data_IF_501401894104
#
_entry.id   IF_501401894104
#
_cell.length_a   1.000
_cell.length_b   1.000
_cell.length_c   1.000
_cell.angle_alpha   90.00
_cell.angle_beta   90.00
_cell.angle_gamma   90.00
#
_symmetry.space_group_name_H-M   'P 1'
#
loop_
_entity.id
_entity.type
_entity.pdbx_description
1 polymer ?
#
# COMPACT_ATOMS: atom_id res chain seq x y z
N UNK A 1 6.38 44.34 -44.85
CA UNK A 1 7.59 44.11 -43.85
C UNK A 1 7.61 43.31 -42.72
N UNK A 2 8.33 41.85 -42.65
CA UNK A 2 7.81 40.94 -41.59
C UNK A 2 9.53 40.92 -40.64
N UNK A 3 8.90 41.85 -39.71
CA UNK A 3 10.26 41.62 -38.88
C UNK A 3 10.20 40.48 -38.09
N UNK A 4 11.28 39.16 -38.38
CA UNK A 4 11.38 38.11 -37.72
C UNK A 4 12.58 38.55 -36.19
N UNK A 5 11.94 38.69 -35.27
CA UNK A 5 12.90 38.36 -33.94
C UNK A 5 13.25 36.79 -33.36
N UNK A 6 14.51 36.87 -33.80
CA UNK A 6 14.92 36.32 -33.05
C UNK A 6 15.92 36.03 -31.51
N UNK A 7 15.23 35.42 -31.06
CA UNK A 7 15.43 35.00 -29.28
C UNK A 7 16.43 33.93 -29.09
N UNK A 8 18.00 34.63 -28.62
CA UNK A 8 19.02 33.53 -28.79
C UNK A 8 18.45 32.89 -27.21
N UNK A 9 18.50 31.67 -27.11
CA UNK A 9 18.26 31.20 -25.79
C UNK A 9 19.92 30.36 -25.34
N UNK A 10 21.35 31.25 -24.55
CA UNK A 10 21.53 30.85 -24.47
C UNK A 10 22.05 29.94 -22.83
N UNK A 11 21.97 28.60 -23.34
CA UNK A 11 22.46 27.57 -22.18
C UNK A 11 23.55 27.98 -21.59
N UNK A 12 23.75 28.18 -20.32
CA UNK A 12 24.23 28.25 -19.38
C UNK A 12 24.72 26.35 -18.83
N UNK A 13 25.65 25.64 -19.31
CA UNK A 13 26.37 24.26 -19.01
C UNK A 13 26.29 24.78 -17.63
N UNK A 14 25.83 24.88 -16.33
CA UNK A 14 26.16 24.61 -15.21
C UNK A 14 26.90 23.18 -14.67
N UNK A 15 28.48 22.62 -14.72
CA UNK A 15 28.47 21.27 -14.45
C UNK A 15 28.62 21.48 -12.82
N UNK A 16 27.48 20.88 -11.94
CA UNK A 16 27.47 19.98 -10.29
C UNK A 16 28.55 18.41 -10.81
N UNK A 17 29.47 18.55 -10.30
CA UNK A 17 30.65 17.25 -9.65
C UNK A 17 29.84 16.56 -8.93
N UNK A 18 29.48 15.74 -9.11
CA UNK A 18 28.37 14.33 -7.92
C UNK A 18 29.73 13.79 -7.22
N UNK A 19 29.85 14.11 -6.18
CA UNK A 19 30.81 13.65 -5.07
C UNK A 19 29.63 12.47 -4.65
N UNK A 20 30.64 11.26 -5.05
CA UNK A 20 30.54 9.72 -4.26
C UNK A 20 30.25 9.52 -3.08
N UNK A 21 29.28 9.93 -2.24
CA UNK A 21 30.11 9.00 -0.76
C UNK A 21 29.37 7.67 -0.44
N UNK A 22 30.49 7.24 -0.92
CA UNK A 22 30.97 5.78 -0.60
C UNK A 22 30.09 5.51 1.12
N UNK A 23 29.49 4.66 1.60
CA UNK A 23 29.13 4.05 2.87
C UNK A 23 29.47 3.30 3.20
N UNK A 24 30.69 3.05 3.66
CA UNK A 24 32.08 1.77 4.15
C UNK A 24 30.74 1.71 5.62
N UNK A 25 30.11 0.86 5.66
CA UNK A 25 29.60 -0.07 6.53
C UNK A 25 30.63 -0.96 6.93
N UNK A 26 31.27 -0.88 7.92
CA UNK A 26 32.06 -1.80 9.12
C UNK A 26 31.17 -3.01 9.62
N UNK A 27 31.77 -4.18 9.40
CA UNK A 27 30.99 -5.12 9.79
C UNK A 27 31.76 -5.08 11.44
N UNK A 28 30.88 -4.91 11.95
CA UNK A 28 31.96 -5.29 13.65
C UNK A 28 31.53 -6.45 14.41
N UNK A 29 32.26 -7.74 13.87
CA UNK A 29 31.84 -9.15 14.35
C UNK A 29 31.71 -9.08 15.63
N UNK A 30 30.17 -10.19 16.19
CA UNK A 30 30.13 -10.02 17.40
C UNK A 30 31.22 -10.62 18.41
N UNK A 31 31.66 -10.47 19.37
CA UNK A 31 32.45 -11.73 20.36
C UNK A 31 31.26 -12.15 20.43
N UNK A 32 31.96 -13.85 20.80
CA UNK A 32 30.82 -14.99 21.01
C UNK A 32 31.40 -15.33 22.97
N UNK A 33 30.57 -14.20 23.56
CA UNK A 33 30.35 -14.96 24.89
C UNK A 33 29.79 -15.96 25.06
N UNK A 34 30.16 -17.59 25.74
CA UNK A 34 29.54 -18.36 25.32
C UNK A 34 29.18 -18.32 27.47
N UNK A 35 27.67 -18.23 27.28
CA UNK A 35 26.93 -18.35 28.82
C UNK A 35 26.46 -20.31 28.89
N UNK A 36 27.20 -20.98 29.90
CA UNK A 36 26.97 -22.14 30.22
C UNK A 36 25.88 -21.53 31.21
N UNK A 37 24.60 -22.08 31.11
CA UNK A 37 23.41 -21.98 31.80
C UNK A 37 22.97 -23.46 32.21
N UNK A 38 23.19 -23.99 33.47
CA UNK A 38 22.90 -25.40 33.59
C UNK A 38 21.29 -26.00 34.12
N UNK A 39 21.23 -26.89 33.35
CA UNK A 39 19.55 -27.59 33.56
C UNK A 39 18.86 -27.12 35.31
N UNK A 40 17.93 -26.33 35.01
CA UNK A 40 16.84 -26.49 35.86
C UNK A 40 15.83 -27.67 35.78
N UNK A 41 15.46 -28.10 37.00
CA UNK A 41 14.93 -29.82 37.01
C UNK A 41 13.41 -28.97 36.98
N UNK A 42 12.65 -30.28 35.51
CA UNK A 42 11.05 -30.27 35.45
C UNK A 42 10.03 -30.32 36.82
N UNK A 43 9.29 -30.08 37.33
CA UNK A 43 8.50 -30.59 38.16
C UNK A 43 7.81 -31.44 37.31
N UNK A 44 7.30 -32.75 38.14
CA UNK A 44 6.77 -33.97 37.94
C UNK A 44 5.15 -33.35 37.80
N UNK A 45 4.36 -33.83 37.04
CA UNK A 45 2.55 -33.54 36.95
C UNK A 45 1.92 -34.31 38.35
N UNK A 46 1.38 -33.43 39.01
CA UNK A 46 0.47 -33.74 39.81
C UNK A 46 -0.91 -34.20 38.91
N UNK A 47 -1.66 -35.33 39.08
CA UNK A 47 -2.50 -36.29 38.90
C UNK A 47 -4.05 -34.92 39.93
N UNK A 48 -4.43 -34.40 39.40
CA UNK A 48 -5.84 -34.20 40.05
C UNK A 48 -6.67 -34.75 38.92
N UNK A 49 -7.90 -35.20 40.19
CA UNK A 49 -9.15 -35.76 39.51
C UNK A 49 -9.97 -34.23 38.86
N UNK A 50 -10.92 -35.27 38.09
CA UNK A 50 -12.35 -34.56 37.26
C UNK A 50 -12.75 -34.14 38.61
N UNK A 51 -14.28 -32.96 38.36
CA UNK A 51 -15.45 -33.35 38.03
C UNK A 51 -15.80 -32.45 36.50
N UNK A 52 -16.59 -33.56 36.11
CA UNK A 52 -17.65 -33.09 35.00
C UNK A 52 -18.60 -31.66 35.16
N UNK A 53 -18.02 -30.85 34.04
CA UNK A 53 -18.67 -29.62 34.43
C UNK A 53 -19.12 -29.35 32.75
N UNK A 54 -20.61 -29.83 32.64
CA UNK A 54 -21.17 -29.68 30.94
C UNK A 54 -20.70 -28.17 30.34
N UNK A 55 -21.22 -28.42 28.56
CA UNK A 55 -20.31 -27.15 27.75
C UNK A 55 -21.48 -26.26 28.61
N UNK A 56 -20.68 -25.17 28.69
CA UNK A 56 -20.94 -23.43 28.76
C UNK A 56 -21.25 -23.32 27.33
N UNK A 57 -22.74 -23.14 26.94
CA UNK A 57 -22.77 -22.02 25.95
C UNK A 57 -22.58 -20.84 26.08
N UNK A 58 -21.07 -20.52 25.71
CA UNK A 58 -21.20 -18.92 26.09
C UNK A 58 -21.91 -18.63 24.57
N UNK A 59 -23.18 -17.60 25.18
CA UNK A 59 -24.20 -16.74 24.64
C UNK A 59 -22.95 -15.40 24.09
N UNK A 60 -22.10 -15.63 22.80
CA UNK A 60 -21.74 -14.37 22.44
C UNK A 60 -22.99 -13.17 22.13
N UNK A 61 -23.32 -12.61 23.26
CA UNK A 61 -24.08 -11.16 23.01
C UNK A 61 -23.52 -10.54 22.40
N UNK A 62 -23.92 -10.58 20.85
CA UNK A 62 -23.20 -9.21 19.65
C UNK A 62 -24.26 -8.09 20.08
N UNK A 63 -23.51 -7.46 20.76
CA UNK A 63 -24.28 -5.77 21.19
C UNK A 63 -24.71 -5.52 19.94
N UNK A 64 -25.64 -5.17 19.38
CA UNK A 64 -26.45 -4.58 18.69
C UNK A 64 -25.62 -3.19 18.28
N UNK A 65 -24.92 -3.11 16.64
CA UNK A 65 -24.43 -1.87 16.54
C UNK A 65 -22.94 -1.41 16.25
N UNK A 66 -22.39 -2.71 16.17
CA UNK A 66 -20.44 -2.14 16.42
C UNK A 66 -20.26 -2.86 15.21
N UNK A 67 -20.09 -2.01 13.98
CA UNK A 67 -19.37 -2.38 12.58
C UNK A 67 -17.87 -3.15 13.37
N UNK A 68 -17.83 -4.23 12.63
CA UNK A 68 -16.57 -5.22 12.81
C UNK A 68 -15.37 -3.92 12.34
N UNK A 69 -13.82 -3.98 13.16
CA UNK A 69 -13.37 -3.05 12.83
C UNK A 69 -12.58 -3.61 11.12
N UNK A 70 -12.53 -4.59 10.65
CA UNK A 70 -12.09 -5.03 9.37
C UNK A 70 -13.37 -4.14 8.11
N UNK A 71 -14.48 -4.19 8.27
CA UNK A 71 -15.81 -3.43 7.55
C UNK A 71 -15.56 -2.29 7.36
N UNK A 72 -15.28 -1.72 9.12
CA UNK A 72 -14.72 0.28 8.70
C UNK A 72 -13.96 0.18 8.04
N UNK A 73 -12.69 -0.51 7.90
CA UNK A 73 -11.10 -0.12 6.93
C UNK A 73 -12.02 -0.39 5.68
N UNK A 74 -12.69 -1.85 5.41
CA UNK A 74 -12.80 -1.78 3.68
C UNK A 74 -13.73 -0.31 3.98
N UNK A 75 -14.64 0.06 4.60
CA UNK A 75 -14.96 1.34 4.44
C UNK A 75 -14.64 2.36 3.50
N UNK A 76 -13.29 2.69 4.50
CA UNK A 76 -12.50 4.57 4.69
C UNK A 76 -11.58 3.54 3.30
N UNK A 77 -11.76 2.40 2.63
CA UNK A 77 -10.59 2.16 1.52
C UNK A 77 -12.12 2.58 0.23
N UNK A 78 -13.04 1.94 0.53
CA UNK A 78 -14.10 1.95 -0.53
C UNK A 78 -13.39 3.77 -0.89
N UNK A 79 -14.21 4.18 0.34
CA UNK A 79 -14.00 5.81 0.08
C UNK A 79 -13.17 6.67 -0.49
N UNK A 80 -11.58 6.48 0.04
CA UNK A 80 -10.83 6.47 -1.02
C UNK A 80 -10.90 6.59 -2.05
N UNK A 81 -11.01 4.95 -2.91
CA UNK A 81 -11.44 4.30 -4.31
C UNK A 81 -12.59 5.37 -4.66
N UNK A 82 -13.84 5.59 -4.19
CA UNK A 82 -14.74 6.75 -5.00
C UNK A 82 -13.97 8.28 -5.07
N UNK A 83 -13.50 8.85 -4.04
CA UNK A 83 -12.48 10.19 -4.13
C UNK A 83 -12.02 10.01 -5.46
N UNK A 84 -10.91 8.92 -5.91
CA UNK A 84 -9.86 8.56 -6.92
C UNK A 84 -10.86 8.29 -8.22
N UNK A 85 -12.39 7.87 -8.58
CA UNK A 85 -12.79 7.65 -9.14
C UNK A 85 -13.53 8.79 -10.05
N UNK A 86 -14.21 10.03 -8.77
CA UNK A 86 -14.57 10.84 -8.79
C UNK A 86 -13.50 12.12 -9.35
N UNK A 87 -12.24 11.91 -9.49
CA UNK A 87 -11.32 12.65 -9.21
C UNK A 87 -11.25 13.97 -8.17
N UNK A 88 -12.10 13.00 -7.12
CA UNK A 88 -12.35 15.12 -6.06
C UNK A 88 -11.66 14.57 -5.15
N UNK A 89 -10.38 15.76 -5.11
CA UNK A 89 -9.56 15.89 -4.57
C UNK A 89 -9.33 15.88 -2.78
N UNK A 90 -10.99 16.47 -2.56
CA UNK A 90 -10.61 16.72 -1.55
C UNK A 90 -11.25 14.88 -0.45
N UNK A 91 -11.99 14.15 -1.02
CA UNK A 91 -12.65 13.10 -0.92
C UNK A 91 -10.98 12.16 -0.66
N UNK A 92 -10.08 12.33 -2.00
CA UNK A 92 -9.08 11.46 -2.09
C UNK A 92 -8.12 11.73 -0.94
N UNK A 93 -7.85 13.06 -0.41
CA UNK A 93 -6.75 13.62 0.43
C UNK A 93 -7.06 13.12 1.88
N UNK A 94 -8.48 13.15 2.05
CA UNK A 94 -8.98 13.48 3.51
C UNK A 94 -9.01 11.73 4.19
N UNK A 95 -8.99 10.82 2.72
CA UNK A 95 -8.56 9.40 3.08
C UNK A 95 -7.50 9.08 4.25
N UNK A 96 -6.56 9.99 3.59
CA UNK A 96 -5.06 9.92 4.20
C UNK A 96 -4.74 10.71 5.51
N UNK A 97 -3.79 9.94 6.64
CA UNK A 97 -3.09 11.13 7.85
C UNK A 97 -2.83 12.16 7.48
N UNK A 98 -3.31 13.64 7.66
CA UNK A 98 -2.72 14.79 7.39
C UNK A 98 -1.80 14.57 8.45
N UNK A 99 -0.42 14.56 7.89
CA UNK A 99 1.63 14.53 8.68
C UNK A 99 1.96 14.65 7.37
N UNK A 100 3.19 15.31 7.95
CA UNK A 100 4.15 15.19 7.06
C UNK A 100 4.97 14.13 7.16
N UNK A 101 4.40 12.75 7.92
CA UNK A 101 5.14 12.17 8.12
C UNK A 101 4.68 10.84 6.94
N UNK A 102 3.72 11.25 5.99
CA UNK A 102 3.24 10.51 4.89
C UNK A 102 4.03 10.19 3.94
N UNK A 103 4.22 8.69 3.23
CA UNK A 103 5.04 8.26 2.37
C UNK A 103 4.23 7.35 1.32
N UNK A 104 4.10 7.79 0.46
CA UNK A 104 3.71 7.45 -0.63
C UNK A 104 4.39 6.48 -1.77
N UNK A 105 4.59 5.42 -2.08
CA UNK A 105 5.58 5.09 -3.39
C UNK A 105 4.24 4.38 -4.58
N UNK A 106 4.77 5.57 -5.68
CA UNK A 106 3.93 5.39 -6.60
C UNK A 106 3.96 4.74 -7.97
N UNK A 107 3.14 3.76 -8.47
CA UNK A 107 3.09 2.78 -9.64
C UNK A 107 4.60 3.40 -10.72
N UNK A 108 4.56 4.42 -10.74
CA UNK A 108 5.29 5.10 -12.08
C UNK A 108 6.90 5.29 -11.46
N UNK A 109 7.24 5.40 -9.94
CA UNK A 109 8.36 5.13 -9.56
C UNK A 109 8.68 6.25 -8.50
N UNK A 110 7.49 7.33 -8.87
CA UNK A 110 8.19 8.33 -8.08
C UNK A 110 7.31 8.64 -6.23
N UNK A 111 7.88 8.94 -5.57
CA UNK A 111 7.89 9.14 -4.01
C UNK A 111 7.02 10.68 -3.41
N UNK A 112 5.66 10.66 -3.20
CA UNK A 112 4.79 11.28 -2.42
C UNK A 112 5.59 11.01 -0.69
N UNK A 113 5.99 12.75 -0.22
CA UNK A 113 6.26 12.66 0.80
C UNK A 113 5.50 13.61 1.71
N UNK A 114 5.10 13.30 2.86
CA UNK A 114 3.98 14.26 3.41
C UNK A 114 2.80 14.63 2.37
N UNK A 115 1.84 15.12 3.78
CA UNK A 115 0.37 15.20 2.90
C UNK A 115 -0.04 16.51 2.18
N UNK A 116 0.85 17.29 2.79
CA UNK A 116 0.71 18.95 1.55
C UNK A 116 1.26 18.23 0.20
N UNK A 117 2.02 17.28 -0.04
CA UNK A 117 2.66 17.31 -1.36
C UNK A 117 1.66 16.02 -2.38
N UNK A 118 1.19 15.12 -1.30
CA UNK A 118 -0.19 15.07 -1.28
C UNK A 118 -1.33 15.66 -2.52
N UNK A 119 -1.48 16.66 -1.21
CA UNK A 119 -2.26 17.15 -1.95
C UNK A 119 -2.16 17.99 -3.09
N UNK A 120 -0.92 18.97 -3.20
CA UNK A 120 -0.67 19.78 -4.43
C UNK A 120 -0.72 18.74 -5.32
N UNK A 121 -0.10 17.15 -5.71
CA UNK A 121 -0.32 16.33 -6.68
C UNK A 121 -1.43 15.96 -7.38
N UNK A 122 -2.30 15.92 -6.14
CA UNK A 122 -4.39 16.04 -6.59
C UNK A 122 -4.37 16.99 -7.24
N UNK A 123 -4.38 18.25 -7.00
CA UNK A 123 -5.16 19.53 -7.23
C UNK A 123 -4.36 20.06 -8.61
N UNK A 124 -3.10 19.28 -8.56
CA UNK A 124 -2.32 19.40 -9.98
C UNK A 124 -3.13 18.54 -11.38
N UNK A 125 -3.20 17.41 -10.54
CA UNK A 125 -3.39 15.90 -11.45
C UNK A 125 -5.09 15.70 -12.10
N UNK A 126 -5.92 15.84 -10.74
CA UNK A 126 -6.95 15.97 -10.71
C UNK A 126 -8.06 16.29 -12.09
N UNK A 127 -7.97 17.62 -12.36
CA UNK A 127 -8.55 18.16 -13.54
C UNK A 127 -8.30 17.74 -14.89
N UNK A 128 -6.86 17.43 -15.01
CA UNK A 128 -6.85 16.63 -16.23
C UNK A 128 -7.21 15.32 -16.81
N UNK A 129 -7.98 14.70 -15.34
CA UNK A 129 -8.38 13.46 -15.36
C UNK A 129 -9.98 13.37 -15.82
N UNK A 130 -10.30 12.19 -16.51
CA UNK A 130 -11.63 12.67 -17.31
C UNK A 130 -12.17 10.85 -17.27
N UNK A 131 -13.04 10.45 -17.16
CA UNK A 131 -13.48 9.18 -17.12
C UNK A 131 -12.85 7.83 -16.21
N UNK A 132 -12.15 8.50 -15.45
CA UNK A 132 -11.67 7.27 -14.48
C UNK A 132 -12.41 6.21 -14.31
N UNK A 133 -12.31 5.01 -14.91
CA UNK A 133 -12.33 3.68 -13.85
C UNK A 133 -11.66 2.80 -13.49
N UNK A 134 -11.55 2.79 -11.81
CA UNK A 134 -10.77 1.92 -10.99
C UNK A 134 -11.19 0.93 -10.60
N UNK A 135 -10.80 -0.57 -10.97
CA UNK A 135 -11.39 -1.55 -10.66
C UNK A 135 -9.46 -2.67 -9.48
N UNK A 136 -10.49 -3.07 -8.71
CA UNK A 136 -9.94 -3.97 -7.79
C UNK A 136 -10.08 -5.18 -7.67
N UNK A 137 -9.02 -6.37 -7.89
CA UNK A 137 -9.01 -7.29 -7.37
C UNK A 137 -8.75 -8.02 -6.26
N UNK A 138 -9.10 -9.26 -6.39
CA UNK A 138 -8.28 -9.80 -4.93
C UNK A 138 -7.99 -9.22 -3.83
N UNK A 139 -8.66 -8.68 -3.09
CA UNK A 139 -8.79 -7.47 -2.09
C UNK A 139 -8.66 -8.31 -0.77
N UNK A 140 -7.53 -8.41 -0.32
CA UNK A 140 -7.32 -9.00 1.13
C UNK A 140 -7.22 -7.51 2.34
N UNK A 141 -8.16 -7.62 3.16
CA UNK A 141 -7.98 -7.30 4.42
C UNK A 141 -8.01 -7.61 5.67
N UNK A 142 -5.73 -7.40 6.30
CA UNK A 142 -5.59 -8.30 7.31
C UNK A 142 -5.53 -7.04 8.47
N UNK A 143 -5.92 -7.18 9.69
CA UNK A 143 -6.12 -6.49 11.04
C UNK A 143 -5.01 -6.95 11.66
N UNK A 144 -3.82 -5.72 12.04
CA UNK A 144 -2.69 -5.74 12.83
C UNK A 144 -3.24 -4.65 13.81
N UNK A 145 -4.21 -5.77 14.61
CA UNK A 145 -4.17 -5.45 15.84
C UNK A 145 -5.55 -4.44 16.00
N UNK A 146 -5.46 -3.37 17.17
CA UNK A 146 -6.88 -3.04 17.28
C UNK A 146 -7.44 -1.53 16.54
N UNK A 147 -5.95 -1.11 16.01
CA UNK A 147 -5.94 0.34 15.48
C UNK A 147 -5.11 0.49 14.11
N UNK A 148 -4.64 -0.49 13.75
CA UNK A 148 -4.09 -0.88 12.54
C UNK A 148 -4.70 -2.33 11.73
N UNK A 149 -4.46 -1.74 10.38
CA UNK A 149 -5.03 -3.16 9.42
C UNK A 149 -4.06 -2.79 8.06
N UNK A 150 -3.71 -3.44 7.36
CA UNK A 150 -3.02 -3.81 5.74
C UNK A 150 -4.65 -4.19 4.87
N UNK A 151 -4.60 -3.48 3.83
CA UNK A 151 -5.27 -3.83 2.64
C UNK A 151 -3.88 -4.26 1.65
N UNK A 152 -4.21 -5.52 0.54
CA UNK A 152 -3.82 -5.91 -0.28
C UNK A 152 -4.25 -5.94 -1.97
N UNK A 153 -4.38 -5.50 -2.64
CA UNK A 153 -5.11 -5.67 -3.97
C UNK A 153 -4.48 -5.74 -5.09
N UNK A 154 -5.18 -5.98 -6.00
CA UNK A 154 -4.86 -5.42 -7.54
C UNK A 154 -5.63 -4.95 -8.04
N UNK A 155 -4.73 -3.96 -8.70
CA UNK A 155 -5.63 -2.42 -9.44
C UNK A 155 -5.85 -2.31 -11.20
N UNK A 156 -6.77 -1.99 -11.74
CA UNK A 156 -6.81 -2.02 -13.09
C UNK A 156 -7.47 -0.36 -12.78
N UNK A 157 -6.79 0.75 -13.60
CA UNK A 157 -7.27 1.88 -14.00
C UNK A 157 -7.14 2.84 -15.33
N UNK A 158 -8.62 2.59 -15.88
CA UNK A 158 -8.33 3.31 -17.20
C UNK A 158 -8.82 4.71 -16.74
N UNK A 159 -8.56 5.56 -18.29
CA UNK A 159 -9.37 7.21 -17.75
C UNK A 159 -8.49 8.08 -19.18
N UNK A 160 -9.27 9.01 -19.65
CA UNK A 160 -8.77 10.43 -20.48
C UNK A 160 -7.81 10.86 -19.13
N UNK A 161 -6.17 11.05 -19.78
CA UNK A 161 -5.79 12.08 -18.95
C UNK A 161 -4.91 13.29 -19.92
N UNK A 162 -5.25 14.62 -19.81
CA UNK A 162 -5.01 15.50 -20.82
C UNK A 162 -5.60 15.37 -22.34
N UNK A 163 -6.33 14.72 -22.31
CA UNK A 163 -7.21 13.80 -23.63
C UNK A 163 -6.95 13.10 -24.56
N UNK A 164 -5.95 12.65 -23.72
CA UNK A 164 -5.47 11.10 -24.16
C UNK A 164 -5.59 9.57 -23.05
N UNK A 165 -6.18 8.39 -24.12
CA UNK A 165 -6.60 7.55 -23.15
C UNK A 165 -5.35 6.89 -22.50
N UNK A 166 -5.59 6.57 -21.29
CA UNK A 166 -4.48 6.03 -20.35
C UNK A 166 -5.46 4.61 -19.44
N UNK A 167 -4.26 3.42 -19.59
CA UNK A 167 -4.81 2.45 -19.17
C UNK A 167 -3.54 2.36 -18.40
N UNK A 168 -3.45 1.40 -16.78
CA UNK A 168 -2.64 1.09 -16.16
C UNK A 168 -3.07 0.03 -14.96
N UNK A 169 -2.38 -0.80 -14.81
CA UNK A 169 -2.71 -1.93 -13.44
C UNK A 169 -1.35 -2.41 -12.80
N UNK A 170 -1.28 -3.23 -12.01
CA UNK A 170 -0.39 -2.77 -10.84
C UNK A 170 -1.53 -3.61 -9.11
N UNK A 171 -0.17 -3.69 -8.48
CA UNK A 171 -0.79 -4.07 -6.95
C UNK A 171 -0.58 -2.96 -6.26
N UNK A 172 -1.18 -2.84 -4.86
CA UNK A 172 -1.40 -2.22 -3.96
C UNK A 172 -1.33 -2.81 -2.66
N UNK A 173 -0.73 -2.07 -2.02
CA UNK A 173 -0.63 -2.07 -0.36
C UNK A 173 -0.90 -0.81 -0.11
N UNK A 174 -1.76 -1.30 0.73
CA UNK A 174 -2.07 0.16 1.88
C UNK A 174 -2.31 -0.17 3.54
N UNK A 175 -1.61 0.60 4.22
CA UNK A 175 -1.73 0.41 5.56
C UNK A 175 -3.14 1.46 6.13
N UNK A 176 -3.44 1.30 7.02
CA UNK A 176 -4.62 2.29 7.79
C UNK A 176 -4.24 1.98 9.34
N UNK A 177 -4.56 3.12 9.83
CA UNK A 177 -4.62 3.39 10.72
C UNK A 177 -5.68 4.11 11.53
N UNK A 178 -6.09 3.57 13.06
CA UNK A 178 -7.86 4.42 13.59
C UNK A 178 -7.05 5.76 13.95
N UNK A 179 -7.60 6.84 13.51
CA UNK A 179 -7.24 8.34 14.65
C UNK A 179 -8.48 8.85 14.73
N UNK A 180 -8.68 8.76 15.77
CA UNK A 180 -9.86 9.00 16.92
C UNK A 180 -10.80 7.86 16.48
N UNK A 181 -12.29 8.66 16.11
CA UNK A 181 -12.94 7.18 15.10
C UNK A 181 -12.98 7.04 13.71
N UNK A 182 -12.45 7.42 13.20
CA UNK A 182 -11.60 7.17 11.72
C UNK A 182 -10.54 6.27 11.47
N UNK A 183 -10.73 6.02 10.37
CA UNK A 183 -9.67 5.03 9.86
C UNK A 183 -9.09 5.88 8.72
N UNK A 184 -7.79 6.21 8.58
CA UNK A 184 -6.95 7.10 7.74
C UNK A 184 -5.83 6.09 7.33
N UNK A 185 -5.45 6.36 6.37
CA UNK A 185 -4.44 5.66 5.08
C UNK A 185 -2.83 6.86 5.81
N UNK A 186 -2.07 5.99 6.02
CA UNK A 186 -0.55 6.30 6.86
C UNK A 186 0.73 6.03 5.67
N UNK A 187 0.24 5.11 4.73
CA UNK A 187 1.64 4.53 3.77
C UNK A 187 0.64 4.05 2.81
N UNK A 188 1.13 3.95 1.00
CA UNK A 188 0.47 3.73 0.12
C UNK A 188 1.81 3.32 -0.35
N UNK A 189 1.82 2.04 -1.11
CA UNK A 189 2.60 1.69 -2.28
C UNK A 189 1.74 1.06 -3.44
N UNK A 190 2.28 1.43 -4.41
CA UNK A 190 1.69 0.92 -5.89
C UNK A 190 2.84 0.51 -6.58
N UNK A 191 3.09 -1.04 -7.37
CA UNK A 191 3.86 -1.19 -8.23
C UNK A 191 3.01 -1.28 -9.86
N UNK A 192 3.73 -1.35 -10.49
CA UNK A 192 2.90 -1.83 -12.07
C UNK A 192 3.18 -3.13 -12.17
N UNK A 193 2.02 -3.59 -13.05
CA UNK A 193 2.18 -5.18 -13.39
C UNK A 193 2.60 -5.66 -14.76
N UNK A 194 3.99 -5.18 -14.58
CA UNK A 194 5.23 -5.54 -15.45
C UNK A 194 5.92 -6.36 -15.85
N UNK A 195 6.16 -7.42 -14.74
CA UNK A 195 7.08 -8.34 -14.52
C UNK A 195 7.43 -8.97 -15.61
N UNK A 196 9.21 -9.07 -15.49
CA UNK A 196 9.91 -9.83 -16.49
C UNK A 196 9.78 -11.32 -16.48
N UNK A 197 9.50 -11.75 -17.80
CA UNK A 197 8.83 -13.03 -17.80
C UNK A 197 10.02 -13.83 -17.18
N UNK A 198 10.59 -13.82 -17.76
CA UNK A 198 12.38 -14.58 -17.31
C UNK A 198 12.62 -14.95 -16.06
N UNK A 199 11.78 -13.95 -15.30
CA UNK A 199 12.57 -13.47 -13.66
C UNK A 199 11.27 -14.35 -12.94
N UNK A 200 10.24 -14.56 -13.07
CA UNK A 200 9.12 -14.94 -12.52
C UNK A 200 9.54 -16.59 -12.56
N UNK A 201 9.09 -17.49 -10.83
CA UNK A 201 9.76 -18.19 -10.95
C UNK A 201 8.10 -19.40 -11.67
N UNK A 202 8.53 -20.79 -11.66
CA UNK A 202 7.96 -21.31 -12.55
C UNK A 202 6.66 -21.55 -11.99
N UNK A 203 6.44 -21.63 -10.80
CA UNK A 203 5.26 -21.97 -9.68
C UNK A 203 4.41 -20.79 -9.89
N UNK A 204 4.61 -19.45 -10.04
CA UNK A 204 4.24 -17.82 -10.52
C UNK A 204 3.67 -17.69 -11.57
N UNK A 205 4.03 -18.68 -12.41
CA UNK A 205 3.50 -18.15 -13.94
C UNK A 205 2.31 -18.51 -14.29
N UNK A 206 1.57 -17.53 -15.16
CA UNK A 206 0.24 -17.46 -15.87
C UNK A 206 0.00 -19.26 -16.02
N UNK A 207 -0.86 -20.04 -15.23
CA UNK A 207 -1.66 -21.05 -16.45
C UNK A 207 -1.42 -20.68 -17.96
N UNK A 208 -1.29 -21.19 -19.15
CA UNK A 208 -1.78 -20.88 -20.01
C UNK A 208 -3.07 -21.30 -20.13
N UNK A 209 -3.44 -20.32 -21.18
CA UNK A 209 -5.44 -20.94 -21.23
C UNK A 209 -4.88 -22.48 -21.67
N UNK A 210 -6.39 -23.13 -21.08
CA UNK A 210 -6.23 -24.69 -22.03
C UNK A 210 -6.59 -24.74 -23.40
N UNK A 211 -5.84 -25.66 -23.89
CA UNK A 211 -5.40 -25.47 -25.54
C UNK A 211 -7.36 -26.20 -25.60
N UNK A 212 -8.29 -25.37 -26.64
CA UNK A 212 -9.64 -26.25 -26.53
C UNK A 212 -9.17 -26.74 -28.11
N UNK A 213 -9.16 -28.27 -27.54
CA UNK A 213 -9.32 -29.36 -28.60
C UNK A 213 -9.75 -28.75 -29.81
N UNK A 214 -9.36 -29.19 -31.25
CA UNK A 214 -10.76 -28.80 -32.23
C UNK A 214 -11.25 -29.95 -32.28
N UNK A 215 -12.77 -30.27 -32.89
CA UNK A 215 -13.61 -30.44 -32.35
C UNK A 215 -13.77 -32.14 -33.63
#
# INVERSE_FOLDING_TARGET
MLKRFLVIVSVVLAGATLAWAQNTNSSTTPSTRTRTVAPKPSPTPKKSTDPEAGPATQKHTQAAGQVAPSSAVLAAFNNLLDGIRHADVKAATGAYQNTPRLVLFNYNGSVTKGWDQLKQNREASYPEMKDVKLDVRDLRVTMLGRDAALITCQWTQSMTFRGAPETDSGRMTIVFRRVGKDWKAIHLHTSPDRPDPSRIPASEQPTPPASKSPP
#
